data_IF_815991142885
#
_entry.id   IF_815991142885
#
_cell.length_a   1.000
_cell.length_b   1.000
_cell.length_c   1.000
_cell.angle_alpha   90.00
_cell.angle_beta   90.00
_cell.angle_gamma   90.00
#
_symmetry.space_group_name_H-M   'P 1'
#
loop_
_entity.id
_entity.type
_entity.pdbx_description
1 polymer ?
#
# COMPACT_ATOMS: atom_id res chain seq x y z
N UNK A 1 -31.26 -66.59 3.74
CA UNK A 1 -32.35 -65.43 3.80
C UNK A 1 -31.90 -65.19 5.01
N UNK A 2 -31.51 -63.96 5.19
CA UNK A 2 -31.09 -62.89 6.42
C UNK A 2 -32.07 -62.73 7.45
N UNK A 3 -31.32 -62.98 8.42
CA UNK A 3 -31.91 -62.21 9.90
C UNK A 3 -30.76 -62.20 10.68
N UNK A 4 -30.16 -60.73 11.52
CA UNK A 4 -29.94 -60.54 12.59
C UNK A 4 -29.82 -58.96 12.63
N UNK A 5 -30.06 -58.82 13.92
CA UNK A 5 -29.99 -57.32 14.72
C UNK A 5 -28.96 -56.20 14.60
N UNK A 6 -28.83 -54.89 14.34
CA UNK A 6 -27.90 -54.44 15.27
C UNK A 6 -29.01 -52.31 15.22
N UNK A 7 -29.46 -52.10 15.94
CA UNK A 7 -28.79 -50.35 16.81
C UNK A 7 -28.90 -49.50 15.45
N UNK A 8 -30.30 -48.74 15.88
CA UNK A 8 -30.26 -47.39 16.01
C UNK A 8 -29.27 -46.31 16.77
N UNK A 9 -28.37 -45.65 16.19
CA UNK A 9 -28.01 -44.43 16.56
C UNK A 9 -27.70 -43.68 15.41
N UNK A 10 -28.46 -42.24 15.68
CA UNK A 10 -28.52 -41.03 15.30
C UNK A 10 -27.08 -40.01 15.34
N UNK A 11 -26.58 -40.61 14.54
CA UNK A 11 -25.76 -39.81 14.25
C UNK A 11 -25.96 -38.25 13.40
N UNK A 12 -25.75 -37.21 14.37
CA UNK A 12 -26.40 -35.60 13.51
C UNK A 12 -25.27 -35.04 12.86
N UNK A 13 -25.56 -35.39 11.27
CA UNK A 13 -24.14 -35.07 10.22
C UNK A 13 -24.56 -33.39 10.42
N UNK A 14 -23.69 -32.63 11.37
CA UNK A 14 -23.19 -31.58 11.68
C UNK A 14 -23.15 -31.27 10.05
N UNK A 15 -24.21 -30.52 9.29
CA UNK A 15 -24.05 -29.69 8.07
C UNK A 15 -22.36 -28.79 8.17
N UNK A 16 -21.12 -29.08 8.24
CA UNK A 16 -20.28 -28.08 8.34
C UNK A 16 -20.53 -26.93 7.24
N UNK A 17 -21.21 -26.01 7.30
CA UNK A 17 -21.50 -24.74 6.43
C UNK A 17 -20.24 -24.14 6.33
N UNK A 18 -20.09 -24.70 4.85
CA UNK A 18 -19.21 -24.34 3.84
C UNK A 18 -18.80 -22.63 4.42
N UNK A 19 -18.12 -22.11 5.35
CA UNK A 19 -16.96 -21.27 5.14
C UNK A 19 -16.72 -20.72 3.91
N UNK A 20 -17.54 -20.33 2.81
CA UNK A 20 -17.23 -19.71 1.83
C UNK A 20 -15.75 -19.02 2.01
N UNK A 21 -14.51 -19.04 1.22
CA UNK A 21 -13.34 -18.34 1.53
C UNK A 21 -13.47 -17.30 1.24
N UNK A 22 -13.84 -16.52 2.14
CA UNK A 22 -13.94 -14.49 2.41
C UNK A 22 -12.59 -14.69 2.44
N UNK A 23 -11.71 -14.82 2.32
CA UNK A 23 -10.38 -14.06 2.30
C UNK A 23 -10.66 -13.36 2.75
N UNK A 24 -10.19 -13.33 4.16
CA UNK A 24 -10.34 -11.85 5.25
C UNK A 24 -10.03 -10.61 4.99
N UNK A 25 -10.48 -9.28 4.57
CA UNK A 25 -9.89 -8.17 4.02
C UNK A 25 -8.78 -7.97 4.79
N UNK A 26 -8.91 -8.67 5.86
CA UNK A 26 -7.65 -7.88 7.22
C UNK A 26 -6.34 -9.45 7.05
N UNK A 27 -6.42 -10.15 6.01
CA UNK A 27 -5.46 -10.78 6.01
C UNK A 27 -3.62 -10.31 5.68
N UNK A 28 -3.13 -9.89 6.45
CA UNK A 28 -2.18 -9.48 5.97
C UNK A 28 -1.04 -10.41 5.46
N UNK A 29 -1.14 -11.52 5.30
CA UNK A 29 -0.80 -12.74 4.63
C UNK A 29 0.43 -12.39 3.73
N UNK A 30 0.30 -12.47 2.28
CA UNK A 30 1.29 -11.97 1.29
C UNK A 30 1.43 -10.53 0.78
N UNK A 31 0.42 -9.77 1.58
CA UNK A 31 0.03 -8.32 1.44
C UNK A 31 1.24 -7.65 1.92
N UNK A 32 1.55 -7.79 2.97
CA UNK A 32 2.95 -7.28 4.10
C UNK A 32 3.94 -7.50 3.04
N UNK A 33 4.12 -7.97 2.07
CA UNK A 33 5.33 -7.90 1.47
C UNK A 33 5.79 -6.77 0.59
N UNK A 34 4.80 -6.41 -0.07
CA UNK A 34 5.20 -4.97 -0.67
C UNK A 34 6.08 -4.21 0.27
N UNK A 35 5.82 -4.35 1.87
CA UNK A 35 6.86 -3.70 2.66
C UNK A 35 8.26 -4.16 2.75
N UNK A 36 7.85 -5.96 3.00
CA UNK A 36 9.37 -6.14 3.60
C UNK A 36 10.42 -7.07 2.64
N UNK A 37 9.52 -7.41 1.04
CA UNK A 37 10.32 -7.61 0.02
C UNK A 37 10.39 -6.00 -0.87
N UNK A 38 11.23 -5.71 -0.48
CA UNK A 38 11.16 -4.79 -2.02
C UNK A 38 11.41 -5.31 -3.42
N UNK A 39 9.94 -5.49 -3.92
CA UNK A 39 10.11 -6.40 -4.90
C UNK A 39 10.67 -5.67 -5.94
N UNK A 40 12.19 -6.61 -6.54
CA UNK A 40 13.13 -6.78 -7.25
C UNK A 40 12.11 -7.55 -7.98
N UNK A 41 12.10 -6.87 -9.27
CA UNK A 41 11.18 -6.85 -10.76
C UNK A 41 10.18 -7.02 -10.15
N UNK A 42 9.40 -6.56 -11.77
CA UNK A 42 8.27 -6.29 -12.24
C UNK A 42 7.51 -7.42 -11.61
N UNK A 43 6.35 -7.28 -10.54
CA UNK A 43 5.28 -8.27 -9.98
C UNK A 43 5.10 -9.09 -11.68
N UNK A 44 5.44 -10.24 -12.00
CA UNK A 44 5.08 -11.15 -12.59
C UNK A 44 3.48 -11.32 -12.44
N UNK A 45 2.78 -11.01 -12.78
CA UNK A 45 1.00 -11.24 -12.89
C UNK A 45 0.85 -12.57 -11.70
N UNK A 46 0.56 -12.45 -10.65
CA UNK A 46 0.15 -13.39 -10.00
C UNK A 46 -0.92 -14.36 -10.69
N UNK A 47 -0.08 -15.77 -10.48
CA UNK A 47 -0.34 -16.67 -11.51
C UNK A 47 -1.62 -17.10 -12.26
N UNK A 48 -2.56 -16.58 -12.90
CA UNK A 48 -3.76 -16.92 -13.24
C UNK A 48 -4.27 -18.52 -13.02
N UNK A 49 -4.54 -18.67 -11.99
CA UNK A 49 -5.50 -19.99 -11.40
C UNK A 49 -6.35 -20.04 -10.95
N UNK A 50 -7.47 -18.34 -11.12
CA UNK A 50 -8.83 -18.40 -10.23
C UNK A 50 -9.61 -18.10 -11.78
N UNK A 51 -10.59 -19.02 -11.86
CA UNK A 51 -11.39 -18.58 -13.53
C UNK A 51 -11.99 -17.67 -13.26
N UNK A 52 -11.99 -16.67 -12.34
CA UNK A 52 -12.25 -14.98 -11.91
C UNK A 52 -10.64 -14.48 -12.37
N UNK A 53 -10.74 -13.18 -13.41
CA UNK A 53 -9.51 -12.16 -13.37
C UNK A 53 -8.38 -11.75 -12.34
N UNK A 54 -7.57 -11.82 -12.73
CA UNK A 54 -6.47 -11.32 -11.23
C UNK A 54 -7.28 -10.13 -10.72
N UNK A 55 -7.49 -10.48 -9.16
CA UNK A 55 -7.75 -9.76 -8.42
C UNK A 55 -6.46 -9.14 -8.31
N UNK A 56 -6.30 -7.58 -7.87
CA UNK A 56 -4.58 -6.91 -7.83
C UNK A 56 -5.54 -6.21 -6.30
N UNK A 57 -4.67 -6.21 -5.29
CA UNK A 57 -4.70 -5.41 -4.10
C UNK A 57 -4.86 -4.11 -4.26
N UNK A 58 -5.12 -3.30 -3.92
CA UNK A 58 -5.39 -1.46 -3.83
C UNK A 58 -3.95 -0.99 -3.48
N UNK A 59 -2.98 -1.53 -2.30
CA UNK A 59 -1.63 -1.32 -1.99
C UNK A 59 -0.77 -1.81 -3.11
N UNK A 60 -1.10 -2.75 -4.37
CA UNK A 60 -0.39 -3.44 -4.89
C UNK A 60 -0.25 -2.62 -6.43
N UNK A 61 -1.49 -2.17 -6.69
CA UNK A 61 -1.74 -1.25 -7.97
C UNK A 61 -1.04 0.66 -7.48
N UNK A 62 -0.81 0.55 -6.37
CA UNK A 62 -0.57 1.78 -5.78
C UNK A 62 1.35 1.79 -5.74
N UNK A 63 1.68 1.11 -5.35
CA UNK A 63 2.87 0.63 -4.98
C UNK A 63 3.41 0.54 -6.67
N UNK A 64 3.15 -0.54 -7.36
CA UNK A 64 3.55 -0.19 -8.58
C UNK A 64 3.10 1.01 -10.04
N UNK A 65 2.50 1.56 -9.52
CA UNK A 65 2.33 2.90 -9.96
C UNK A 65 3.47 3.87 -9.67
N UNK A 66 3.87 4.17 -8.14
CA UNK A 66 4.41 4.99 -7.56
C UNK A 66 5.65 4.23 -8.09
N UNK A 67 5.94 3.23 -8.10
CA UNK A 67 7.57 2.49 -7.99
C UNK A 67 8.20 3.29 -10.12
N UNK A 68 7.08 2.97 -10.59
CA UNK A 68 7.27 3.50 -12.30
C UNK A 68 7.17 5.02 -12.23
N UNK A 69 7.07 5.61 -11.83
CA UNK A 69 6.88 7.12 -11.58
C UNK A 69 8.02 7.27 -11.25
N UNK A 70 8.82 6.62 -10.23
CA UNK A 70 9.92 7.26 -9.49
C UNK A 70 11.03 6.59 -10.41
N UNK A 71 11.03 5.67 -10.79
CA UNK A 71 12.20 4.86 -11.86
C UNK A 71 11.91 6.32 -13.14
N UNK A 72 11.23 6.55 -13.83
CA UNK A 72 10.80 6.97 -14.85
C UNK A 72 11.35 8.65 -14.49
N UNK A 73 10.61 8.96 -13.24
CA UNK A 73 11.22 10.84 -12.97
C UNK A 73 12.56 10.73 -12.91
N UNK A 74 13.37 9.75 -12.35
CA UNK A 74 14.86 9.31 -12.29
C UNK A 74 15.37 9.69 -13.51
N UNK A 75 15.27 9.18 -14.99
CA UNK A 75 15.46 9.04 -16.00
C UNK A 75 15.46 10.20 -16.66
N UNK A 76 14.18 10.97 -16.37
CA UNK A 76 13.69 12.35 -17.00
C UNK A 76 14.73 13.10 -16.39
N UNK A 77 14.87 13.25 -14.98
CA UNK A 77 15.65 14.32 -14.56
C UNK A 77 16.91 13.97 -15.14
N UNK A 78 17.20 13.48 -14.78
CA UNK A 78 19.31 12.94 -15.39
C UNK A 78 18.54 13.63 -16.71
N UNK A 79 18.20 13.15 -17.68
CA UNK A 79 17.76 13.43 -19.01
C UNK A 79 17.83 14.86 -19.42
N UNK A 80 17.01 15.72 -18.29
CA UNK A 80 16.81 16.95 -18.19
C UNK A 80 18.31 17.96 -17.97
N UNK A 81 19.09 17.41 -17.28
CA UNK A 81 20.11 17.71 -16.44
C UNK A 81 21.29 17.96 -17.53
N UNK A 82 21.24 16.26 -17.72
CA UNK A 82 22.27 16.16 -19.34
C UNK A 82 21.65 17.18 -20.52
N UNK A 83 20.98 17.76 -21.02
CA UNK A 83 20.41 17.91 -21.72
C UNK A 83 20.49 19.55 -22.55
N UNK A 84 19.46 20.16 -20.97
CA UNK A 84 18.76 21.63 -21.29
C UNK A 84 20.03 22.65 -20.07
N UNK A 85 20.51 21.67 -19.02
CA UNK A 85 21.43 22.54 -18.59
C UNK A 85 22.59 22.42 -18.34
N UNK A 86 23.04 21.06 -18.81
CA UNK A 86 24.57 20.88 -18.28
C UNK A 86 25.30 20.12 -19.43
N UNK A 87 25.17 20.67 -20.97
CA UNK A 87 25.72 19.98 -21.74
C UNK A 87 27.12 19.75 -21.68
N UNK A 88 28.03 18.55 -21.80
CA UNK A 88 29.13 18.36 -22.46
C UNK A 88 30.44 19.47 -22.51
N UNK A 89 30.07 20.39 -23.22
CA UNK A 89 30.77 21.23 -23.35
C UNK A 89 31.26 22.81 -22.95
N UNK A 90 30.32 22.55 -21.58
CA UNK A 90 30.74 23.54 -20.92
C UNK A 90 31.93 23.85 -20.13
N UNK A 91 33.17 24.90 -20.36
CA UNK A 91 34.33 25.09 -20.21
C UNK A 91 34.37 25.27 -18.01
N UNK A 92 35.18 25.52 -17.17
CA UNK A 92 34.92 25.34 -15.87
C UNK A 92 35.54 26.33 -15.76
N UNK A 93 34.41 27.55 -15.82
CA UNK A 93 35.02 28.38 -15.00
C UNK A 93 33.76 28.85 -14.10
N UNK A 94 34.33 29.14 -12.83
CA UNK A 94 33.85 30.49 -11.68
C UNK A 94 32.27 30.02 -11.15
N UNK A 95 32.53 29.41 -9.56
CA UNK A 95 31.47 30.08 -8.63
C UNK A 95 30.64 28.85 -8.78
N UNK A 96 31.07 26.94 -8.39
CA UNK A 96 30.24 25.62 -8.92
C UNK A 96 28.94 25.80 -8.04
N UNK A 97 29.07 26.31 -6.68
CA UNK A 97 27.66 25.98 -6.15
C UNK A 97 26.68 27.32 -6.46
N UNK A 98 26.79 28.48 -6.68
CA UNK A 98 25.68 29.19 -7.37
C UNK A 98 24.80 28.78 -8.62
N UNK A 99 26.04 28.56 -9.39
CA UNK A 99 25.96 28.09 -10.69
C UNK A 99 25.08 26.73 -10.81
N UNK A 100 25.31 25.78 -9.77
CA UNK A 100 24.88 24.56 -10.02
C UNK A 100 23.11 24.47 -9.26
N UNK A 101 22.82 25.59 -8.10
CA UNK A 101 21.68 25.88 -7.70
C UNK A 101 20.84 26.44 -8.76
N UNK A 102 21.06 26.91 -9.53
CA UNK A 102 20.54 27.73 -10.34
C UNK A 102 20.15 26.46 -11.34
N UNK A 103 21.06 26.05 -11.93
CA UNK A 103 21.06 24.68 -12.81
C UNK A 103 20.51 24.06 -12.47
N UNK A 104 20.13 23.66 -11.19
CA UNK A 104 19.33 22.51 -10.45
C UNK A 104 17.59 23.06 -10.68
N UNK A 105 18.01 24.66 -9.92
CA UNK A 105 16.25 24.91 -10.19
C UNK A 105 15.23 24.95 -11.55
N UNK A 106 16.46 25.20 -12.46
CA UNK A 106 15.68 25.17 -14.20
C UNK A 106 15.11 23.75 -14.43
N UNK A 107 16.27 22.68 -14.06
CA UNK A 107 15.81 21.21 -14.27
C UNK A 107 14.68 21.14 -13.52
N UNK A 108 14.15 21.33 -12.33
CA UNK A 108 13.12 21.38 -11.64
C UNK A 108 11.81 21.77 -12.33
N UNK A 109 11.94 23.27 -12.90
CA UNK A 109 10.86 23.60 -13.47
C UNK A 109 10.29 23.34 -14.77
N UNK A 110 11.35 22.37 -15.82
CA UNK A 110 11.20 21.68 -16.50
C UNK A 110 10.93 20.28 -16.37
N UNK A 111 11.32 19.82 -15.96
CA UNK A 111 10.63 18.52 -14.78
C UNK A 111 9.29 18.51 -14.37
N UNK A 112 9.05 19.38 -13.82
CA UNK A 112 7.39 19.92 -12.91
C UNK A 112 6.37 20.02 -14.80
N UNK A 113 6.80 20.85 -15.67
CA UNK A 113 5.93 20.69 -16.72
C UNK A 113 5.49 19.25 -17.54
N UNK A 114 7.06 18.40 -17.95
CA UNK A 114 6.97 17.18 -18.38
C UNK A 114 6.70 16.32 -17.25
N UNK A 115 5.89 16.23 -15.93
CA UNK A 115 5.46 15.59 -15.25
C UNK A 115 4.23 15.38 -14.69
N UNK A 116 3.61 16.73 -14.57
CA UNK A 116 2.34 17.77 -14.56
C UNK A 116 1.11 16.27 -15.09
N UNK A 117 0.99 16.10 -15.92
CA UNK A 117 0.20 14.72 -16.42
C UNK A 117 0.36 13.74 -15.60
N UNK A 118 1.70 12.86 -15.46
CA UNK A 118 1.94 11.89 -14.36
C UNK A 118 1.27 11.84 -13.38
N UNK A 119 1.41 12.95 -12.87
CA UNK A 119 1.37 13.40 -11.15
C UNK A 119 -0.38 13.25 -10.73
N UNK A 120 -1.27 13.88 -12.26
CA UNK A 120 -2.76 13.80 -12.27
C UNK A 120 -3.49 12.84 -12.78
N UNK A 121 -2.60 10.89 -12.87
CA UNK A 121 -2.67 9.98 -12.81
C UNK A 121 -2.77 9.44 -11.49
N UNK A 122 -1.88 9.83 -10.67
CA UNK A 122 -1.20 9.44 -9.46
C UNK A 122 -2.32 10.10 -8.72
N UNK A 123 -2.94 11.31 -9.05
CA UNK A 123 -3.96 11.90 -7.81
C UNK A 123 -5.00 11.56 -8.24
N UNK A 124 -5.40 10.81 -9.59
CA UNK A 124 -6.96 10.43 -10.14
C UNK A 124 -6.99 8.90 -8.93
N UNK A 125 -6.23 7.88 -8.92
CA UNK A 125 -5.76 6.74 -8.44
C UNK A 125 -6.25 7.24 -7.15
N UNK A 126 -5.75 8.05 -6.29
CA UNK A 126 -6.08 8.53 -4.89
C UNK A 126 -7.38 8.65 -4.60
N UNK A 127 -7.92 9.50 -5.48
CA UNK A 127 -9.35 9.93 -5.19
C UNK A 127 -10.20 8.75 -5.51
N UNK A 128 -10.13 7.65 -6.24
CA UNK A 128 -10.60 6.41 -6.26
C UNK A 128 -10.52 6.34 -5.10
N UNK A 129 -9.21 5.72 -4.72
CA UNK A 129 -9.45 5.08 -3.38
C UNK A 129 -9.95 5.48 -2.10
N UNK A 130 -9.77 6.96 -2.17
CA UNK A 130 -10.59 7.93 -0.88
C UNK A 130 -11.94 7.53 -0.91
N UNK A 131 -12.74 7.05 -2.07
CA UNK A 131 -13.96 7.37 -2.05
C UNK A 131 -14.27 5.77 -2.41
N UNK A 132 -13.60 4.77 -3.04
CA UNK A 132 -14.33 3.13 -3.27
C UNK A 132 -14.03 2.46 -1.87
N UNK A 133 -12.98 2.63 -1.76
CA UNK A 133 -12.21 1.88 -0.32
C UNK A 133 -12.67 1.82 0.94
N UNK A 134 -12.55 0.93 1.63
CA UNK A 134 -13.16 0.57 3.00
C UNK A 134 -12.02 -0.05 3.33
N UNK A 135 -11.00 -0.65 3.05
CA UNK A 135 -9.70 -1.75 3.17
C UNK A 135 -8.89 -0.29 3.80
N UNK A 136 -9.16 -0.53 5.19
CA UNK A 136 -7.97 0.27 5.99
C UNK A 136 -6.47 0.22 6.41
N UNK A 137 -6.39 -1.66 5.89
CA UNK A 137 -5.25 -1.96 5.86
C UNK A 137 -4.30 -2.42 4.82
N UNK A 138 -5.02 -1.32 3.69
CA UNK A 138 -4.61 -1.57 2.41
C UNK A 138 -3.67 0.18 2.56
N UNK A 139 -4.95 0.90 3.04
CA UNK A 139 -4.72 2.35 3.33
C UNK A 139 -3.24 2.12 3.92
N UNK A 140 -3.32 1.69 5.47
CA UNK A 140 -2.34 1.72 5.64
C UNK A 140 -0.73 1.65 5.45
N UNK A 141 -0.80 0.32 4.25
CA UNK A 141 0.21 -0.72 3.69
C UNK A 141 0.26 0.73 2.84
N UNK A 142 -0.34 1.44 1.54
CA UNK A 142 0.00 2.10 1.02
C UNK A 142 0.94 3.81 1.71
N UNK A 143 -0.06 3.92 2.97
CA UNK A 143 1.07 5.25 3.68
C UNK A 143 2.08 4.53 4.39
N UNK A 144 2.63 3.38 4.73
CA UNK A 144 3.67 2.86 4.89
C UNK A 144 5.00 2.58 3.78
N UNK A 145 4.50 2.39 2.74
CA UNK A 145 5.46 2.41 1.29
C UNK A 145 5.71 3.50 1.18
N UNK A 146 4.93 5.00 1.21
CA UNK A 146 5.30 6.17 0.80
C UNK A 146 6.66 6.20 1.36
N UNK A 147 6.83 6.47 2.64
CA UNK A 147 8.58 6.68 2.73
C UNK A 147 9.69 6.88 2.18
N UNK A 148 9.32 4.99 1.60
CA UNK A 148 10.62 4.36 0.84
C UNK A 148 10.50 4.82 -0.03
N UNK A 149 9.74 5.14 -1.05
CA UNK A 149 10.00 6.02 -2.55
C UNK A 149 10.64 7.75 -2.20
N UNK A 150 10.30 7.82 -0.77
CA UNK A 150 11.39 9.20 -0.75
C UNK A 150 12.69 8.92 0.07
N UNK A 151 12.80 7.62 0.34
CA UNK A 151 14.22 7.28 0.85
C UNK A 151 14.61 7.24 -0.48
N UNK A 152 13.91 6.44 -1.64
CA UNK A 152 14.72 6.47 -2.66
C UNK A 152 15.13 7.47 -3.44
N UNK A 153 14.49 8.32 -3.43
CA UNK A 153 14.43 9.97 -4.33
C UNK A 153 15.73 10.28 -3.63
N UNK A 154 15.84 10.38 -2.41
CA UNK A 154 16.93 10.94 -1.63
C UNK A 154 18.36 10.22 -2.55
N UNK A 155 18.13 8.85 -1.86
CA UNK A 155 19.76 8.15 -2.73
C UNK A 155 19.86 8.71 -3.95
N UNK A 156 19.17 8.59 -4.83
CA UNK A 156 18.92 9.32 -6.43
C UNK A 156 19.06 11.17 -6.34
N UNK A 157 19.17 11.78 -4.95
CA UNK A 157 19.27 12.90 -5.36
C UNK A 157 18.13 13.53 -6.20
N UNK A 158 16.96 13.19 -6.61
CA UNK A 158 16.26 13.60 -6.99
C UNK A 158 14.99 15.19 -6.38
N UNK A 159 15.30 16.07 -6.16
CA UNK A 159 14.18 16.96 -5.18
C UNK A 159 12.99 17.38 -5.28
N UNK A 160 12.58 16.74 -7.14
CA UNK A 160 11.25 17.28 -7.64
C UNK A 160 10.14 16.36 -6.83
N UNK A 161 9.94 15.06 -6.24
CA UNK A 161 9.26 14.25 -6.06
C UNK A 161 8.33 14.80 -4.75
N UNK A 162 9.31 15.45 -3.91
CA UNK A 162 8.92 15.53 -2.56
C UNK A 162 7.48 15.86 -2.42
N UNK A 163 7.24 17.07 -3.26
CA UNK A 163 5.81 17.71 -3.18
C UNK A 163 4.73 16.86 -3.36
N UNK A 164 5.08 15.86 -4.27
CA UNK A 164 4.02 14.43 -4.74
C UNK A 164 3.73 13.76 -3.69
N UNK A 165 4.93 13.32 -3.13
CA UNK A 165 4.67 12.17 -1.71
C UNK A 165 4.02 12.68 -0.81
N UNK A 166 4.61 14.04 -0.53
CA UNK A 166 4.29 14.97 1.05
C UNK A 166 2.08 14.87 0.50
N UNK A 167 1.94 15.42 -1.00
CA UNK A 167 0.35 15.29 -0.91
C UNK A 167 -0.43 14.15 -0.83
N UNK A 168 0.39 12.75 -1.22
CA UNK A 168 0.14 11.38 -1.18
C UNK A 168 -0.20 11.30 0.04
N UNK A 169 0.60 11.86 1.05
CA UNK A 169 0.42 11.38 2.31
C UNK A 169 -0.53 12.21 3.21
N UNK A 170 -0.81 13.61 2.62
CA UNK A 170 -1.62 14.40 2.91
C UNK A 170 -2.80 14.20 2.62
N UNK A 171 -2.89 13.26 1.84
CA UNK A 171 -4.46 13.22 1.16
C UNK A 171 -5.06 11.27 1.91
N UNK A 172 -4.15 11.03 1.81
CA UNK A 172 -4.81 9.30 2.67
C UNK A 172 -4.38 9.75 4.19
N UNK A 173 -3.78 10.04 4.94
CA UNK A 173 -4.05 10.21 6.13
C UNK A 173 -5.17 10.36 7.04
N UNK A 174 -5.91 11.44 6.26
CA UNK A 174 -7.10 12.31 6.89
C UNK A 174 -8.51 10.83 6.53
N UNK A 175 -8.25 10.03 5.39
CA UNK A 175 -8.91 8.72 5.07
C UNK A 175 -8.48 7.99 6.43
N UNK A 176 -7.41 7.63 6.10
CA UNK A 176 -7.14 6.63 7.43
C UNK A 176 -7.64 6.88 8.76
N UNK A 177 -7.23 8.29 9.13
CA UNK A 177 -8.26 8.12 10.15
C UNK A 177 -9.66 8.04 10.41
N UNK A 178 -10.41 8.82 9.31
CA UNK A 178 -11.94 8.18 9.42
C UNK A 178 -12.27 7.03 9.36
N UNK A 179 -11.40 6.34 9.15
CA UNK A 179 -11.91 4.48 8.92
C UNK A 179 -11.77 3.80 10.31
N UNK A 180 -10.46 4.32 10.62
CA UNK A 180 -10.04 3.57 12.15
C UNK A 180 -11.24 4.64 13.39
N UNK A 181 -11.97 5.40 12.93
CA UNK A 181 -12.74 6.12 14.24
C UNK A 181 -14.11 5.04 13.83
N UNK A 182 -14.13 4.96 12.30
CA UNK A 182 -15.60 4.09 12.23
C UNK A 182 -15.18 2.85 12.49
N UNK A 183 -14.12 2.15 12.39
CA UNK A 183 -14.06 0.93 13.23
C UNK A 183 -13.69 0.82 14.78
N UNK A 184 -13.47 1.91 15.22
CA UNK A 184 -13.33 1.86 16.42
C UNK A 184 -14.70 1.97 17.10
N UNK A 185 -15.79 2.90 16.87
CA UNK A 185 -17.21 2.43 16.80
C UNK A 185 -17.80 1.73 16.74
N UNK A 186 -17.64 0.67 15.53
CA UNK A 186 -18.43 -0.25 15.36
C UNK A 186 -17.71 -1.67 16.55
N UNK A 187 -16.25 -1.40 16.99
CA UNK A 187 -16.05 -2.28 18.37
C UNK A 187 -16.79 -2.09 19.52
N UNK A 188 -17.28 -0.56 19.57
CA UNK A 188 -17.19 -0.32 20.68
C UNK A 188 -19.13 -0.70 20.67
N UNK A 189 -19.51 -0.88 19.83
CA UNK A 189 -21.21 -0.89 19.43
C UNK A 189 -21.58 -2.55 19.65
N UNK A 190 -20.47 -3.59 19.05
CA UNK A 190 -20.39 -4.96 18.62
C UNK A 190 -20.37 -5.27 20.57
N UNK A 191 -19.50 -4.51 20.92
CA UNK A 191 -19.27 -4.65 23.00
C UNK A 191 -20.39 -4.51 23.84
N UNK A 192 -21.21 -3.59 23.27
CA UNK A 192 -22.31 -3.39 24.37
C UNK A 192 -23.20 -4.37 24.09
N UNK A 193 -23.81 -4.39 22.67
CA UNK A 193 -23.86 -5.56 22.19
C UNK A 193 -24.06 -7.33 22.67
N UNK A 194 -22.72 -7.98 23.14
CA UNK A 194 -22.88 -8.67 23.72
C UNK A 194 -23.27 -9.11 24.83
N UNK A 195 -23.93 -9.94 25.38
CA UNK A 195 -24.31 -10.84 26.11
C UNK A 195 -23.15 -10.93 27.42
N UNK A 196 -23.00 -10.26 28.58
CA UNK A 196 -22.04 -10.78 29.25
C UNK A 196 -21.73 -11.90 29.58
N UNK A 197 -20.85 -12.57 28.94
CA UNK A 197 -20.57 -13.81 29.82
C UNK A 197 -19.07 -12.94 30.79
N UNK A 198 -18.99 -13.08 31.48
CA UNK A 198 -18.07 -12.66 32.53
C UNK A 198 -16.48 -12.89 32.53
N UNK A 199 -15.50 -12.30 31.28
CA UNK A 199 -13.78 -12.45 30.84
C UNK A 199 -14.11 -12.29 32.18
N UNK A 200 -13.11 -13.67 32.70
CA UNK A 200 -12.39 -13.90 33.37
C UNK A 200 -11.21 -13.05 33.40
N UNK A 201 -11.37 -11.94 34.04
CA UNK A 201 -9.75 -10.76 33.88
C UNK A 201 -8.50 -11.25 35.17
N UNK A 202 -9.04 -11.73 35.76
CA UNK A 202 -7.67 -12.55 36.59
C UNK A 202 -6.45 -12.98 36.01
N UNK A 203 -5.67 -12.91 36.52
CA UNK A 203 -4.64 -14.07 36.04
C UNK A 203 -4.78 -15.39 36.76
N UNK A 204 -5.03 -16.76 35.90
CA UNK A 204 -5.04 -17.85 36.66
C UNK A 204 -4.19 -18.11 37.61
N UNK A 205 -3.81 -18.08 38.38
CA UNK A 205 -2.95 -19.08 39.60
C UNK A 205 -2.40 -20.33 39.11
N UNK A 206 -1.13 -20.38 38.53
CA UNK A 206 -0.45 -21.77 38.45
C UNK A 206 -0.57 -22.22 39.64
N UNK A 207 -0.90 -23.43 40.13
CA UNK A 207 -1.38 -23.98 41.05
C UNK A 207 -0.47 -24.77 40.85
N UNK A 208 0.86 -24.94 41.47
CA UNK A 208 2.19 -25.82 41.73
C UNK A 208 1.98 -26.75 42.55
N UNK A 209 1.57 -28.21 41.84
CA UNK A 209 1.24 -29.14 42.89
C UNK A 209 2.46 -30.18 42.13
#
# INVERSE_FOLDING_TARGET
MKSLFFGTSRGAAGSSTGSSDNLSSFQLGNRGNIIFEQMSIAQTLPGSNHQNGPFFHMEEVFYNLNLAIVDNATTEFEFILQFFVSPKNKLPISNSELASKMETEMACMIFGHVFEPVFEIGNSLLEMFQTSCFDTLGILLCLRTTPKFLEILQKRQIPTLDAYFNGVNLSLWPRFQTLMDIHSDRLIKLSKSRPSRAFDTFPRQVILS
#
